data_IF_292556800486
#
_entry.id   IF_292556800486
#
_cell.length_a   1.000
_cell.length_b   1.000
_cell.length_c   1.000
_cell.angle_alpha   90.00
_cell.angle_beta   90.00
_cell.angle_gamma   90.00
#
_symmetry.space_group_name_H-M   'P 1'
#
loop_
_entity.id
_entity.type
_entity.pdbx_description
1 polymer ?
#
# COMPACT_ATOMS: atom_id res chain seq x y z
N UNK A 1 14.20 -49.33 -10.14
CA UNK A 1 13.50 -48.07 -11.10
C UNK A 1 12.82 -47.25 -10.43
N UNK A 2 13.88 -46.17 -9.89
CA UNK A 2 13.02 -44.32 -9.41
C UNK A 2 12.40 -44.08 -10.34
N UNK A 3 11.04 -43.64 -9.87
CA UNK A 3 9.98 -42.81 -10.56
C UNK A 3 10.30 -41.61 -11.23
N UNK A 4 9.95 -41.49 -12.29
CA UNK A 4 10.50 -39.96 -13.08
C UNK A 4 10.30 -38.82 -12.30
N UNK A 5 11.20 -37.94 -11.43
CA UNK A 5 10.76 -36.94 -10.69
C UNK A 5 9.92 -36.06 -11.56
N UNK A 6 8.97 -35.35 -11.60
CA UNK A 6 8.40 -34.29 -11.92
C UNK A 6 9.44 -33.38 -12.13
N UNK A 7 9.62 -32.57 -13.03
CA UNK A 7 10.10 -31.73 -13.03
C UNK A 7 9.45 -30.48 -11.85
N UNK A 8 9.99 -30.55 -10.45
CA UNK A 8 9.47 -29.19 -10.01
C UNK A 8 9.74 -28.30 -9.97
N UNK A 9 8.73 -27.46 -9.90
CA UNK A 9 8.81 -25.62 -9.94
C UNK A 9 10.03 -25.44 -8.98
N UNK A 10 11.29 -24.67 -9.94
CA UNK A 10 12.14 -24.08 -8.92
C UNK A 10 12.00 -23.04 -8.38
N UNK A 11 12.36 -22.75 -7.28
CA UNK A 11 12.07 -21.65 -6.38
C UNK A 11 12.13 -20.28 -7.28
N UNK A 12 13.22 -20.28 -7.96
CA UNK A 12 13.82 -19.56 -8.90
C UNK A 12 12.63 -18.55 -9.42
N UNK A 13 12.00 -19.51 -10.75
CA UNK A 13 11.14 -19.68 -11.64
C UNK A 13 10.11 -18.77 -10.72
N UNK A 14 9.62 -19.44 -9.53
CA UNK A 14 8.23 -19.37 -8.75
C UNK A 14 8.72 -17.87 -8.32
N UNK A 15 9.97 -17.59 -7.93
CA UNK A 15 10.66 -15.43 -7.83
C UNK A 15 9.81 -15.41 -8.28
N UNK A 16 10.69 -15.46 -9.86
CA UNK A 16 10.38 -14.27 -11.32
C UNK A 16 9.09 -14.07 -11.54
N UNK A 17 8.13 -15.48 -11.46
CA UNK A 17 6.91 -15.07 -11.58
C UNK A 17 5.66 -14.56 -10.60
N UNK A 18 6.16 -14.89 -9.51
CA UNK A 18 5.50 -14.11 -8.21
C UNK A 18 5.81 -12.33 -8.31
N UNK A 19 6.86 -12.17 -8.55
CA UNK A 19 7.45 -10.93 -8.63
C UNK A 19 6.70 -9.85 -10.11
N UNK A 20 6.83 -10.72 -11.24
CA UNK A 20 5.45 -10.18 -12.14
C UNK A 20 4.27 -9.73 -12.21
N UNK A 21 4.10 -11.30 -11.37
CA UNK A 21 2.06 -11.27 -11.32
C UNK A 21 1.55 -10.43 -10.30
N UNK A 22 2.34 -9.81 -9.17
CA UNK A 22 2.11 -9.46 -8.02
C UNK A 22 2.21 -7.81 -8.62
N UNK A 23 3.31 -7.78 -9.10
CA UNK A 23 3.97 -6.15 -9.94
C UNK A 23 2.38 -5.52 -11.26
N UNK A 24 2.09 -6.64 -11.73
CA UNK A 24 0.95 -6.55 -12.39
C UNK A 24 -0.28 -6.22 -12.28
N UNK A 25 -0.59 -7.04 -10.97
CA UNK A 25 -1.82 -7.32 -10.34
C UNK A 25 -2.14 -5.57 -9.39
N UNK A 26 -1.01 -5.15 -8.87
CA UNK A 26 -0.41 -3.87 -8.04
C UNK A 26 -0.98 -2.30 -9.06
N UNK A 27 0.03 -2.55 -10.14
CA UNK A 27 -0.29 -1.52 -11.29
C UNK A 27 -1.57 -1.09 -11.80
N UNK A 28 -2.46 -2.76 -12.03
CA UNK A 28 -3.88 -2.96 -11.99
C UNK A 28 -4.61 -2.02 -11.23
N UNK A 29 -4.49 -2.49 -9.95
CA UNK A 29 -4.95 -1.65 -8.65
C UNK A 29 -5.11 -0.70 -8.80
N UNK A 30 -3.68 0.03 -8.75
CA UNK A 30 -3.72 1.37 -8.56
C UNK A 30 -4.73 2.59 -10.00
N UNK A 31 -4.52 1.50 -10.94
CA UNK A 31 -5.04 2.32 -12.47
C UNK A 31 -6.39 2.43 -11.87
N UNK A 32 -7.52 1.42 -11.67
CA UNK A 32 -8.46 1.54 -11.44
C UNK A 32 -9.23 2.26 -10.46
N UNK A 33 -8.14 2.62 -9.13
CA UNK A 33 -8.35 3.99 -8.10
C UNK A 33 -7.81 5.37 -8.28
N UNK A 34 -6.92 5.61 -9.42
CA UNK A 34 -6.41 6.72 -9.33
C UNK A 34 -7.18 8.33 -9.96
N UNK A 35 -8.49 7.26 -10.44
CA UNK A 35 -9.45 8.11 -10.86
C UNK A 35 -9.89 9.38 -9.49
N UNK A 36 -9.61 9.20 -8.37
CA UNK A 36 -10.15 10.16 -7.37
C UNK A 36 -8.61 11.39 -7.06
N UNK A 37 -8.15 11.64 -8.19
CA UNK A 37 -7.15 12.89 -7.55
C UNK A 37 -5.91 13.16 -6.88
N UNK A 38 -5.72 12.08 -6.15
CA UNK A 38 -4.65 11.76 -5.15
C UNK A 38 -3.45 10.96 -5.82
N UNK A 39 -1.82 11.30 -6.34
CA UNK A 39 -1.18 10.72 -6.35
C UNK A 39 -0.81 9.65 -5.68
N UNK A 40 0.46 8.97 -6.43
CA UNK A 40 1.31 7.51 -5.40
C UNK A 40 1.56 8.32 -4.14
N UNK A 41 2.27 9.55 -4.18
CA UNK A 41 3.13 9.45 -3.39
C UNK A 41 2.53 10.26 -1.92
N UNK A 42 1.09 10.90 -2.51
CA UNK A 42 0.60 11.59 -1.23
C UNK A 42 -0.67 10.39 -0.64
N UNK A 43 -1.04 8.95 -1.69
CA UNK A 43 -1.62 7.95 -0.89
C UNK A 43 -0.89 7.44 -0.01
N UNK A 44 0.41 7.09 -0.51
CA UNK A 44 1.42 6.79 0.44
C UNK A 44 1.19 7.38 1.89
N UNK A 45 1.72 8.93 1.78
CA UNK A 45 1.96 9.10 2.90
C UNK A 45 0.68 8.88 3.83
N UNK A 46 -0.11 9.38 3.32
CA UNK A 46 -1.62 9.12 4.15
C UNK A 46 -2.07 7.68 4.61
N UNK A 47 -1.57 6.49 4.22
CA UNK A 47 -1.53 5.22 4.95
C UNK A 47 -0.36 5.60 5.93
N UNK A 48 1.05 5.95 5.47
CA UNK A 48 1.81 5.86 6.97
C UNK A 48 1.10 6.43 7.69
N UNK A 49 0.45 7.79 8.30
CA UNK A 49 0.33 8.62 8.84
C UNK A 49 -1.42 7.82 9.46
N UNK A 50 -1.64 7.27 8.63
CA UNK A 50 -2.77 6.31 9.71
C UNK A 50 -2.41 5.13 10.79
N UNK A 51 -1.40 4.33 10.12
CA UNK A 51 -0.49 3.33 10.60
C UNK A 51 0.04 3.63 11.75
N UNK A 52 0.71 4.40 11.77
CA UNK A 52 2.35 5.05 12.74
C UNK A 52 1.99 6.47 13.84
N UNK A 53 0.21 6.93 13.56
CA UNK A 53 -0.10 7.92 13.88
C UNK A 53 1.06 9.69 13.47
N UNK A 54 0.67 10.38 14.39
CA UNK A 54 1.06 11.82 13.94
C UNK A 54 2.48 11.68 13.69
N UNK A 55 3.55 12.30 12.73
CA UNK A 55 4.82 12.23 12.36
C UNK A 55 5.37 13.58 11.99
N UNK A 56 6.77 13.70 11.89
CA UNK A 56 7.32 14.91 11.42
C UNK A 56 7.49 14.91 10.06
N UNK A 57 7.58 16.03 9.38
CA UNK A 57 7.97 15.69 7.96
C UNK A 57 9.74 15.40 8.10
N UNK A 58 10.42 15.42 8.52
CA UNK A 58 11.54 14.76 8.41
C UNK A 58 11.70 13.06 9.05
N UNK A 59 10.68 12.78 9.74
CA UNK A 59 10.40 11.24 10.14
C UNK A 59 9.76 10.54 8.79
N UNK A 60 8.98 11.31 8.15
CA UNK A 60 7.69 10.77 7.16
C UNK A 60 8.67 10.63 5.98
N UNK A 61 9.64 11.52 5.73
CA UNK A 61 10.63 11.83 4.43
C UNK A 61 11.32 10.21 4.51
N UNK A 62 11.58 10.20 6.00
CA UNK A 62 12.90 9.15 5.95
C UNK A 62 11.52 7.67 5.59
N UNK A 63 10.96 7.53 6.25
CA UNK A 63 10.04 6.38 6.35
C UNK A 63 9.62 6.41 4.75
N UNK A 64 9.02 6.90 3.75
CA UNK A 64 8.97 6.95 2.52
C UNK A 64 10.40 6.94 1.21
N UNK A 65 11.47 6.95 2.25
CA UNK A 65 12.51 7.42 1.50
C UNK A 65 12.63 8.26 0.39
N UNK A 66 12.30 9.50 0.66
CA UNK A 66 12.05 10.41 -0.22
C UNK A 66 12.82 11.83 0.22
N UNK A 67 13.28 12.84 -0.23
CA UNK A 67 13.88 14.21 0.39
C UNK A 67 12.89 14.68 0.75
N UNK A 68 13.26 15.40 2.25
CA UNK A 68 12.18 16.57 2.97
C UNK A 68 11.66 17.46 2.22
N UNK A 69 12.42 17.99 1.36
CA UNK A 69 11.60 19.06 0.47
C UNK A 69 10.38 18.42 -0.27
N UNK A 70 10.60 16.75 -0.88
CA UNK A 70 9.54 16.41 -1.70
C UNK A 70 8.54 16.08 -0.86
N UNK A 71 8.33 15.73 0.57
CA UNK A 71 7.94 15.73 1.25
C UNK A 71 7.07 16.57 2.01
N UNK A 72 7.51 17.72 1.82
CA UNK A 72 7.03 19.15 2.08
C UNK A 72 5.85 19.39 1.30
N UNK A 73 6.46 19.97 0.17
CA UNK A 73 5.00 19.68 -1.18
C UNK A 73 4.04 18.75 -1.00
N UNK A 74 4.28 17.98 -0.57
CA UNK A 74 3.53 16.40 -0.40
C UNK A 74 2.50 16.93 0.80
N UNK A 75 2.91 17.33 1.63
CA UNK A 75 2.37 17.39 2.95
C UNK A 75 1.63 19.24 3.09
N UNK A 76 2.00 20.16 2.15
CA UNK A 76 1.61 21.26 1.34
C UNK A 76 0.33 20.68 1.21
N UNK A 77 0.08 19.97 0.09
CA UNK A 77 -1.10 19.78 -1.17
C UNK A 77 -1.95 18.92 -0.35
N UNK A 78 -1.85 18.25 0.77
CA UNK A 78 -2.88 17.46 1.46
C UNK A 78 -3.41 18.16 2.75
N UNK A 79 -2.12 19.21 2.97
CA UNK A 79 -3.39 20.25 4.00
C UNK A 79 -3.93 21.10 3.27
N UNK A 80 -3.90 21.29 2.25
CA UNK A 80 -4.92 22.26 1.15
C UNK A 80 -5.66 21.69 1.28
N UNK A 81 -6.07 20.48 0.88
CA UNK A 81 -7.06 19.44 0.61
C UNK A 81 -7.57 19.19 1.84
N UNK A 82 -7.40 19.68 2.72
CA UNK A 82 -8.02 19.32 3.86
C UNK A 82 -7.70 17.98 4.62
N UNK A 83 -6.88 16.74 4.07
CA UNK A 83 -6.54 15.90 4.87
C UNK A 83 -5.31 15.39 5.74
N UNK A 84 -5.02 15.99 5.97
CA UNK A 84 -3.73 16.46 6.95
C UNK A 84 -3.91 17.74 7.86
N UNK A 85 -3.42 17.88 9.67
CA UNK A 85 -3.60 18.98 9.80
C UNK A 85 -2.09 18.84 10.75
N UNK A 86 -1.92 20.33 11.03
CA UNK A 86 -0.71 20.34 11.97
C UNK A 86 -0.82 20.35 13.28
N UNK A 87 -0.32 20.16 13.93
CA UNK A 87 -0.06 20.55 15.75
C UNK A 87 1.04 20.34 16.43
N UNK A 88 1.60 20.90 17.58
CA UNK A 88 2.69 21.34 18.00
C UNK A 88 3.49 19.99 18.34
N UNK A 89 4.53 19.79 18.16
CA UNK A 89 5.13 18.26 18.42
C UNK A 89 5.37 18.41 20.44
N UNK A 90 4.92 17.76 21.07
CA UNK A 90 4.25 17.72 22.70
C UNK A 90 5.90 18.14 23.14
N UNK A 91 6.85 17.81 23.08
CA UNK A 91 8.43 18.09 23.77
C UNK A 91 9.03 18.92 23.17
N UNK A 92 8.97 19.47 21.91
CA UNK A 92 10.40 20.19 21.20
C UNK A 92 9.19 20.72 20.11
N UNK A 93 8.88 22.48 20.54
CA UNK A 93 8.03 23.26 19.96
C UNK A 93 8.78 23.96 18.70
N UNK A 94 10.07 23.35 18.56
CA UNK A 94 10.72 23.39 17.11
C UNK A 94 10.10 22.60 15.64
N UNK A 95 9.38 21.90 16.22
CA UNK A 95 9.17 20.36 15.12
C UNK A 95 7.16 20.76 15.33
N UNK A 96 6.79 20.37 14.59
CA UNK A 96 5.51 20.34 13.79
C UNK A 96 5.07 19.09 13.62
N UNK A 97 4.31 18.13 13.86
CA UNK A 97 3.20 16.77 13.33
C UNK A 97 2.79 17.21 12.92
N UNK A 98 2.64 16.52 11.82
CA UNK A 98 1.16 15.98 10.81
C UNK A 98 0.47 14.98 10.91
N UNK A 99 -1.07 15.12 11.16
CA UNK A 99 -1.62 13.72 11.49
C UNK A 99 -3.15 14.03 10.39
N UNK A 100 -3.67 13.21 10.16
CA UNK A 100 -4.76 12.88 9.21
C UNK A 100 -6.37 13.45 10.25
N UNK A 101 -6.71 14.39 9.50
CA UNK A 101 -8.04 14.73 9.51
C UNK A 101 -9.21 13.82 9.43
N UNK A 102 -10.24 14.15 9.65
CA UNK A 102 -11.67 12.74 9.70
C UNK A 102 -11.79 13.00 8.48
N UNK A 103 -11.34 13.93 7.48
CA UNK A 103 -11.33 14.11 5.62
C UNK A 103 -10.13 13.22 5.59
N UNK A 104 -9.32 13.32 5.66
CA UNK A 104 -8.13 12.25 5.81
C UNK A 104 -8.23 10.68 5.70
N UNK A 105 -8.82 10.28 6.82
CA UNK A 105 -9.25 9.02 7.16
C UNK A 105 -10.27 9.02 6.17
N UNK A 106 -11.24 9.27 6.07
CA UNK A 106 -12.81 8.82 5.27
C UNK A 106 -11.70 8.72 3.41
N UNK A 107 -11.37 9.55 3.41
CA UNK A 107 -10.40 9.02 1.97
C UNK A 107 -9.65 8.04 1.73
N UNK A 108 -8.93 7.73 3.21
CA UNK A 108 -8.52 6.09 3.24
C UNK A 108 -9.17 5.68 3.28
N UNK A 109 -10.62 5.18 4.03
CA UNK A 109 -11.24 4.11 3.80
C UNK A 109 -11.75 4.19 2.49
N UNK A 110 -12.29 5.50 1.94
CA UNK A 110 -12.72 4.87 0.51
C UNK A 110 -12.28 4.12 -0.57
N UNK A 111 -11.11 4.42 -0.53
CA UNK A 111 -10.12 3.77 -1.32
C UNK A 111 -9.50 2.68 -1.11
N UNK A 112 -9.70 2.08 0.55
CA UNK A 112 -9.32 0.87 0.60
C UNK A 112 -11.02 -0.03 0.28
N UNK A 113 -12.39 0.32 0.23
CA UNK A 113 -13.35 -0.05 -0.11
C UNK A 113 -13.50 -0.49 -1.51
N UNK A 114 -12.82 0.90 -2.21
CA UNK A 114 -12.86 0.84 -4.02
C UNK A 114 -11.89 -0.34 -4.11
N UNK A 115 -10.78 -0.41 -3.34
CA UNK A 115 -9.70 -1.57 -3.78
C UNK A 115 -10.07 -3.28 -3.36
N UNK A 116 -10.94 -3.27 -2.35
CA UNK A 116 -11.57 -4.41 -1.62
C UNK A 116 -12.69 -4.83 -3.05
N UNK A 117 -13.49 -3.66 -3.49
CA UNK A 117 -14.46 -4.01 -4.28
C UNK A 117 -14.43 -4.53 -6.05
N UNK A 118 -13.20 -3.91 -6.07
CA UNK A 118 -12.65 -4.08 -7.52
C UNK A 118 -11.69 -5.18 -7.18
N UNK A 119 -10.99 -6.01 -6.63
CA UNK A 119 -10.50 -6.76 -6.21
C UNK A 119 -11.36 -8.11 -6.44
N UNK A 120 -12.15 -8.11 -5.48
CA UNK A 120 -13.12 -9.07 -5.61
C UNK A 120 -14.09 -9.55 -6.55
N UNK A 121 -14.66 -8.17 -7.32
CA UNK A 121 -15.02 -8.82 -8.55
C UNK A 121 -14.22 -9.59 -9.79
N UNK A 122 -12.77 -9.04 -9.54
CA UNK A 122 -11.70 -9.65 -10.27
C UNK A 122 -11.82 -10.98 -10.20
N UNK A 123 -11.51 -11.60 -8.52
CA UNK A 123 -11.58 -12.61 -8.19
C UNK A 123 -12.71 -13.47 -8.43
N UNK A 124 -13.63 -12.57 -7.82
CA UNK A 124 -15.19 -13.38 -8.35
C UNK A 124 -15.80 -14.44 -9.89
N UNK A 125 -14.58 -13.44 -10.90
CA UNK A 125 -14.45 -14.22 -12.12
C UNK A 125 -13.96 -15.61 -12.42
N UNK A 126 -13.30 -16.03 -11.56
CA UNK A 126 -12.38 -17.13 -11.21
C UNK A 126 -13.07 -18.44 -11.05
N UNK A 127 -12.84 -19.23 -10.89
CA UNK A 127 -13.37 -21.02 -11.00
C UNK A 127 -13.64 -21.22 -9.85
N UNK A 128 -14.37 -21.80 -8.58
CA UNK A 128 -13.78 -22.26 -7.69
C UNK A 128 -12.82 -22.68 -6.83
N UNK A 129 -12.20 -23.51 -7.83
CA UNK A 129 -11.11 -24.26 -7.78
C UNK A 129 -9.89 -23.07 -7.85
N UNK A 130 -10.14 -22.35 -8.56
CA UNK A 130 -8.82 -21.00 -8.59
C UNK A 130 -8.70 -19.65 -7.27
N UNK A 131 -9.94 -19.55 -7.34
CA UNK A 131 -10.09 -19.00 -5.76
C UNK A 131 -10.00 -19.71 -4.70
N UNK A 132 -9.84 -21.04 -3.92
CA UNK A 132 -9.57 -22.21 -3.58
C UNK A 132 -7.73 -21.80 -3.71
N UNK A 133 -7.13 -22.00 -4.44
CA UNK A 133 -6.36 -22.08 -4.62
C UNK A 133 -4.97 -21.03 -4.17
N UNK A 134 -5.91 -19.70 -5.00
CA UNK A 134 -5.75 -18.16 -4.38
C UNK A 134 -5.81 -18.08 -3.21
N UNK A 135 -6.95 -18.27 -1.95
CA UNK A 135 -7.33 -18.59 -0.66
C UNK A 135 -5.87 -19.48 -0.02
N UNK A 136 -5.64 -20.50 -0.32
CA UNK A 136 -4.22 -21.48 0.15
C UNK A 136 -2.85 -20.31 0.13
N UNK A 137 -2.44 -19.84 -1.31
CA UNK A 137 -1.24 -19.22 -1.31
C UNK A 137 -1.41 -18.00 -0.48
N UNK A 138 -2.24 -17.06 -0.06
CA UNK A 138 -2.63 -16.12 0.97
C UNK A 138 -1.45 -16.32 2.25
N UNK A 139 -1.54 -17.24 3.06
CA UNK A 139 -0.67 -17.57 3.82
C UNK A 139 0.78 -17.30 3.86
N UNK A 140 1.27 -18.49 2.46
CA UNK A 140 2.53 -18.67 1.85
C UNK A 140 3.13 -17.55 1.56
N UNK A 141 2.27 -16.10 0.92
CA UNK A 141 2.76 -14.81 0.67
C UNK A 141 3.09 -14.12 2.14
N UNK A 142 2.12 -14.33 2.98
CA UNK A 142 2.53 -13.72 4.15
C UNK A 142 3.73 -13.68 4.51
N UNK A 143 4.18 -15.11 4.64
CA UNK A 143 5.21 -15.71 5.76
C UNK A 143 6.39 -15.02 5.14
N UNK A 144 6.20 -15.50 3.28
CA UNK A 144 7.45 -14.53 3.07
C UNK A 144 7.85 -13.35 2.88
N UNK A 145 6.97 -12.02 3.19
CA UNK A 145 6.90 -10.72 3.64
C UNK A 145 6.85 -10.35 5.05
N UNK A 146 7.71 -12.07 6.25
CA UNK A 146 7.57 -11.33 7.11
C UNK A 146 8.66 -11.98 7.73
N UNK A 147 10.07 -12.30 6.68
CA UNK A 147 11.28 -13.05 6.62
C UNK A 147 12.30 -11.51 6.86
#
# INVERSE_FOLDING_TARGET
>A
MTPPRTPGVSADTVATELILAVGQLIRRLRSEIESEGLGMSQTSALARLERQGPMTTAELARAEAMKPQSMKAILASLEEDGLVEREPHPTDGRQILFLLTAAGLAARRKRDTAKHKWLGTAIDKLDPEDIRALAAAIPLIRRIGEQ
#
